data_IF_538403322742
#
_entry.id   IF_538403322742
#
_cell.length_a   1.000
_cell.length_b   1.000
_cell.length_c   1.000
_cell.angle_alpha   90.00
_cell.angle_beta   90.00
_cell.angle_gamma   90.00
#
_symmetry.space_group_name_H-M   'P 1'
#
loop_
_entity.id
_entity.type
_entity.pdbx_description
1 polymer ?
#
# COMPACT_ATOMS: atom_id res chain seq x y z
N UNK A 1 -21.93 8.70 -24.20
CA UNK A 1 -20.99 8.05 -23.08
C UNK A 1 -19.82 8.59 -22.93
N UNK A 2 -18.55 9.04 -24.36
CA UNK A 2 -17.70 9.78 -24.09
C UNK A 2 -17.94 10.94 -23.56
N UNK A 3 -18.76 11.70 -23.98
CA UNK A 3 -19.20 13.18 -22.93
C UNK A 3 -18.65 13.32 -21.77
N UNK A 4 -19.49 12.33 -21.51
CA UNK A 4 -20.19 11.90 -19.97
C UNK A 4 -18.22 11.99 -19.41
N UNK A 5 -18.10 10.70 -19.66
CA UNK A 5 -16.62 10.07 -19.21
C UNK A 5 -15.26 11.67 -19.13
N UNK A 6 -15.25 12.12 -20.09
CA UNK A 6 -14.43 13.61 -20.18
C UNK A 6 -15.22 14.68 -19.38
N UNK A 7 -16.03 14.53 -19.33
CA UNK A 7 -16.67 15.97 -18.75
C UNK A 7 -16.38 15.36 -16.94
N UNK A 8 -16.52 14.06 -16.56
CA UNK A 8 -16.09 13.83 -15.45
C UNK A 8 -14.84 13.85 -15.11
N UNK A 9 -13.84 13.47 -15.92
CA UNK A 9 -12.52 13.60 -15.79
C UNK A 9 -12.05 14.88 -15.86
N UNK A 10 -12.51 15.67 -16.70
CA UNK A 10 -12.19 17.35 -16.50
C UNK A 10 -12.41 17.80 -15.22
N UNK A 11 -13.83 17.46 -14.22
CA UNK A 11 -13.90 17.84 -12.87
C UNK A 11 -13.16 17.36 -12.08
N UNK A 12 -12.29 16.35 -12.50
CA UNK A 12 -11.11 15.71 -11.36
C UNK A 12 -9.93 16.56 -11.18
N UNK A 13 -9.65 16.88 -12.77
CA UNK A 13 -8.47 17.41 -12.55
C UNK A 13 -8.70 18.86 -12.26
N UNK A 14 -9.46 18.98 -12.65
CA UNK A 14 -9.74 20.51 -11.87
C UNK A 14 -9.99 20.75 -10.33
N UNK A 15 -10.65 19.51 -9.99
CA UNK A 15 -10.63 19.99 -8.04
C UNK A 15 -9.30 19.64 -7.97
N UNK A 16 -8.51 18.39 -8.59
CA UNK A 16 -6.83 18.42 -8.09
C UNK A 16 -6.04 19.60 -8.23
N UNK A 17 -5.96 20.39 -9.50
CA UNK A 17 -5.54 21.51 -9.40
C UNK A 17 -5.75 22.65 -8.73
N UNK A 18 -7.04 23.14 -8.32
CA UNK A 18 -7.58 24.19 -7.47
C UNK A 18 -6.93 23.61 -6.36
N UNK A 19 -6.58 22.20 -5.62
CA UNK A 19 -6.46 21.68 -4.43
C UNK A 19 -5.10 22.19 -4.56
N UNK A 20 -4.19 21.64 -5.01
CA UNK A 20 -2.83 21.70 -5.17
C UNK A 20 -2.55 23.64 -5.22
N UNK A 21 -3.19 24.64 -6.17
CA UNK A 21 -2.80 25.67 -5.82
C UNK A 21 -3.04 25.91 -4.87
N UNK A 22 -4.57 25.66 -3.79
CA UNK A 22 -4.80 26.08 -2.90
C UNK A 22 -3.61 26.14 -1.52
N UNK A 23 -3.14 24.59 -1.61
CA UNK A 23 -1.65 24.08 -0.56
C UNK A 23 -0.58 24.96 -0.84
N UNK A 24 -0.58 25.41 -2.15
CA UNK A 24 0.94 26.05 -2.70
C UNK A 24 0.82 27.87 -1.97
N UNK A 25 -0.76 28.27 -2.07
CA UNK A 25 -0.90 29.39 -2.09
C UNK A 25 -0.93 30.66 -0.34
N UNK A 26 -1.65 28.83 0.34
CA UNK A 26 -1.93 29.17 1.92
C UNK A 26 -0.24 29.12 2.91
N UNK A 27 0.17 29.79 2.92
CA UNK A 27 1.64 29.76 3.71
C UNK A 27 1.27 29.07 5.21
N UNK A 28 0.48 28.97 5.70
CA UNK A 28 -0.31 28.25 7.12
C UNK A 28 -0.05 26.55 6.44
N UNK A 29 -0.36 25.96 5.30
CA UNK A 29 -1.00 25.15 4.87
C UNK A 29 1.08 24.17 4.26
N UNK A 30 1.69 25.44 3.27
CA UNK A 30 3.01 24.94 3.19
C UNK A 30 3.41 24.95 4.40
N UNK A 31 3.53 25.31 5.30
CA UNK A 31 4.54 25.40 6.80
C UNK A 31 4.37 24.11 6.98
N UNK A 32 2.79 23.82 7.65
CA UNK A 32 2.52 22.41 7.84
C UNK A 32 2.67 21.21 7.30
N UNK A 33 3.01 21.42 5.95
CA UNK A 33 3.76 20.37 5.54
C UNK A 33 5.08 20.26 5.28
N UNK A 34 5.55 21.47 5.21
CA UNK A 34 7.28 21.25 5.44
C UNK A 34 7.53 20.78 6.81
N UNK A 35 6.40 21.18 7.62
CA UNK A 35 7.07 20.45 9.35
C UNK A 35 6.39 19.36 9.69
N UNK A 36 6.43 18.80 8.47
CA UNK A 36 5.90 17.26 8.75
C UNK A 36 6.91 16.33 9.68
N UNK A 37 7.84 16.85 10.06
CA UNK A 37 8.99 15.78 10.36
C UNK A 37 8.73 16.37 12.07
N UNK A 38 8.09 17.59 12.50
CA UNK A 38 8.18 17.70 13.92
C UNK A 38 7.23 17.11 14.68
N UNK A 39 7.38 16.40 15.89
CA UNK A 39 6.62 16.69 16.80
C UNK A 39 5.50 17.75 17.47
N UNK A 40 4.21 17.24 17.55
CA UNK A 40 3.62 16.46 17.30
C UNK A 40 2.68 15.87 15.81
N UNK A 41 2.97 17.58 15.37
CA UNK A 41 2.28 17.30 13.84
C UNK A 41 2.12 15.88 13.04
N UNK A 42 3.95 15.05 12.92
CA UNK A 42 4.01 14.17 12.28
C UNK A 42 2.18 13.31 12.54
N UNK A 43 2.46 12.64 13.61
CA UNK A 43 1.37 11.78 14.36
C UNK A 43 0.45 12.05 13.88
N UNK A 44 -0.50 13.12 13.59
CA UNK A 44 -1.85 13.71 13.16
C UNK A 44 -1.75 13.65 11.38
N UNK A 45 -0.75 14.17 11.09
CA UNK A 45 -0.76 13.42 9.24
C UNK A 45 -0.70 11.43 9.31
N UNK A 46 0.07 11.22 10.10
CA UNK A 46 0.23 9.75 10.29
C UNK A 46 -1.00 9.16 10.34
N UNK A 47 -2.38 9.74 11.53
CA UNK A 47 -3.53 9.29 11.75
C UNK A 47 -4.43 9.72 10.36
N UNK A 48 -4.48 10.94 9.75
CA UNK A 48 -5.03 10.85 9.00
C UNK A 48 -4.59 10.05 7.24
N UNK A 49 -3.80 10.01 7.13
CA UNK A 49 -3.51 9.14 6.51
C UNK A 49 -4.15 7.84 5.98
N UNK A 50 -3.71 7.17 7.37
CA UNK A 50 -4.17 5.91 8.08
C UNK A 50 -5.53 5.75 7.88
N UNK A 51 -6.59 6.66 8.59
CA UNK A 51 -8.25 6.99 8.43
C UNK A 51 -8.33 6.80 6.82
N UNK A 52 -7.88 7.93 5.95
CA UNK A 52 -8.12 8.03 4.51
C UNK A 52 -7.60 6.50 4.15
N UNK A 53 -6.44 5.50 4.14
CA UNK A 53 -6.81 4.37 3.40
C UNK A 53 -7.23 3.24 4.12
N UNK A 54 -7.59 3.42 5.65
CA UNK A 54 -9.07 2.58 6.02
C UNK A 54 -9.88 2.41 5.31
N UNK A 55 -10.40 3.60 4.90
CA UNK A 55 -11.82 4.01 4.28
C UNK A 55 -11.24 3.55 3.02
N UNK A 56 -10.52 3.44 2.28
CA UNK A 56 -10.33 3.06 0.76
C UNK A 56 -10.41 1.49 0.58
N UNK A 57 -9.44 0.72 2.03
CA UNK A 57 -9.83 -0.62 2.22
C UNK A 57 -11.32 -1.08 2.34
N UNK A 58 -11.58 -0.29 3.11
CA UNK A 58 -13.55 -0.60 3.47
C UNK A 58 -14.01 -0.96 2.18
N UNK A 59 -13.91 0.40 1.52
CA UNK A 59 -14.87 0.17 0.19
C UNK A 59 -14.48 -0.62 -0.55
N UNK A 60 -13.09 -1.09 -0.85
CA UNK A 60 -12.81 -2.30 -1.73
C UNK A 60 -13.26 -4.26 -0.70
N UNK A 61 -13.49 -3.84 0.00
CA UNK A 61 -13.79 -5.31 1.13
C UNK A 61 -15.19 -5.40 0.92
N UNK A 62 -15.70 -4.50 0.68
CA UNK A 62 -17.33 -4.57 0.32
C UNK A 62 -17.45 -5.54 -0.89
N UNK A 63 -16.59 -5.86 -1.85
CA UNK A 63 -16.80 -6.62 -2.89
C UNK A 63 -16.58 -7.51 -2.80
N UNK A 64 -16.08 -8.11 -1.60
CA UNK A 64 -16.12 -9.56 -1.25
C UNK A 64 -16.82 -10.22 -0.43
N UNK A 65 -16.58 -11.27 -0.07
CA UNK A 65 -17.93 -12.25 1.04
C UNK A 65 -17.15 -12.27 2.23
N UNK A 66 -17.72 -12.43 3.26
CA UNK A 66 -16.94 -12.18 4.76
C UNK A 66 -16.09 -13.00 5.06
N UNK A 67 -16.45 -14.80 4.47
CA UNK A 67 -15.53 -15.41 4.78
C UNK A 67 -14.19 -15.40 4.21
N UNK A 68 -13.65 -14.87 2.83
CA UNK A 68 -12.70 -14.66 2.32
C UNK A 68 -12.14 -13.64 3.14
N UNK A 69 -12.90 -12.56 3.16
CA UNK A 69 -12.27 -11.38 3.93
C UNK A 69 -11.70 -12.12 5.15
N UNK A 70 -12.66 -12.70 6.16
CA UNK A 70 -11.88 -13.24 7.34
C UNK A 70 -10.13 -13.94 6.97
N UNK A 71 -10.26 -14.53 6.19
CA UNK A 71 -9.15 -15.84 5.68
C UNK A 71 -8.39 -14.87 4.95
N UNK A 72 -8.14 -14.05 4.51
CA UNK A 72 -7.14 -12.57 4.46
C UNK A 72 -7.06 -12.33 5.09
N UNK A 73 -7.35 -12.10 6.40
CA UNK A 73 -7.41 -10.69 7.45
C UNK A 73 -5.95 -11.78 8.08
N UNK A 74 -6.74 -13.48 8.69
CA UNK A 74 -6.16 -14.07 9.66
C UNK A 74 -4.86 -14.56 9.17
N UNK A 75 -4.77 -15.12 7.52
CA UNK A 75 -3.20 -15.11 6.59
C UNK A 75 -2.46 -14.44 6.70
N UNK A 76 -3.23 -13.08 6.40
CA UNK A 76 -1.70 -11.61 6.37
C UNK A 76 -1.28 -11.58 7.71
N UNK A 77 -2.14 -11.45 9.43
CA UNK A 77 -1.94 -11.51 10.45
C UNK A 77 -0.50 -12.51 10.68
N UNK A 78 -0.88 -13.47 10.02
CA UNK A 78 0.01 -15.06 10.49
C UNK A 78 1.04 -15.04 9.59
N UNK A 79 1.39 -14.13 8.20
CA UNK A 79 2.24 -13.84 7.35
C UNK A 79 3.59 -12.77 8.17
N UNK A 80 2.89 -11.78 8.50
CA UNK A 80 3.34 -11.01 8.98
C UNK A 80 3.95 -10.31 9.83
N UNK A 81 3.19 -11.53 11.24
CA UNK A 81 4.23 -11.55 12.10
C UNK A 81 5.20 -12.66 12.24
N UNK A 82 5.15 -13.98 11.29
CA UNK A 82 5.96 -14.64 11.34
C UNK A 82 7.06 -14.58 10.58
N UNK A 83 6.93 -13.66 9.63
CA UNK A 83 8.22 -12.88 8.78
C UNK A 83 8.78 -11.56 9.80
N UNK A 84 8.07 -11.23 10.57
CA UNK A 84 8.57 -10.07 11.18
C UNK A 84 9.70 -10.87 12.44
N UNK A 85 8.86 -11.35 12.47
CA UNK A 85 9.72 -12.66 14.00
C UNK A 85 11.05 -13.35 13.30
N UNK A 86 10.49 -13.88 12.18
CA UNK A 86 11.53 -14.48 11.68
C UNK A 86 12.95 -13.31 11.31
N UNK A 87 12.90 -12.11 10.25
CA UNK A 87 13.38 -10.89 10.38
C UNK A 87 14.54 -10.32 12.03
N UNK A 88 13.22 -10.39 12.85
CA UNK A 88 14.03 -9.90 14.15
C UNK A 88 15.09 -10.90 14.36
N UNK A 89 15.12 -11.92 14.00
CA UNK A 89 16.10 -13.30 14.65
C UNK A 89 17.23 -13.39 13.58
N UNK A 90 16.77 -12.98 12.36
CA UNK A 90 17.83 -13.18 11.36
C UNK A 90 18.79 -12.75 11.46
N UNK A 91 20.24 -13.44 11.25
CA UNK A 91 21.45 -12.51 10.99
C UNK A 91 21.76 -11.95 9.49
N UNK A 92 20.87 -12.75 8.97
CA UNK A 92 21.00 -12.52 7.21
C UNK A 92 20.72 -11.12 7.10
N UNK A 93 21.85 -9.96 6.02
CA UNK A 93 21.84 -8.54 5.63
C UNK A 93 20.65 -8.86 4.27
N UNK A 94 19.25 -8.39 4.40
CA UNK A 94 18.56 -8.12 3.51
C UNK A 94 18.82 -6.44 3.16
N UNK A 95 19.69 -6.07 2.90
CA UNK A 95 19.39 -4.59 2.27
C UNK A 95 19.24 -4.48 1.08
N UNK A 96 20.25 -5.60 0.59
CA UNK A 96 20.41 -5.49 -1.18
C UNK A 96 18.85 -6.15 -1.88
N UNK A 97 17.85 -6.72 -1.47
CA UNK A 97 16.75 -6.54 -1.68
C UNK A 97 15.92 -5.60 -2.20
N UNK A 98 16.14 -4.43 -1.83
CA UNK A 98 15.14 -3.01 -1.81
C UNK A 98 15.60 -3.01 -3.13
N UNK A 99 16.29 -2.63 -3.96
CA UNK A 99 16.18 -2.21 -5.31
C UNK A 99 15.72 -3.20 -6.58
N UNK A 100 15.41 -4.44 -5.86
CA UNK A 100 15.29 -5.78 -6.50
C UNK A 100 13.27 -5.60 -6.20
N UNK A 101 12.97 -5.12 -4.92
CA UNK A 101 11.30 -5.23 -4.78
C UNK A 101 10.73 -4.05 -5.74
N UNK A 102 11.92 -2.52 -5.43
CA UNK A 102 11.30 -1.77 -6.10
C UNK A 102 11.21 -1.58 -7.34
N UNK A 103 11.79 -2.86 -8.45
CA UNK A 103 11.70 -2.80 -9.71
C UNK A 103 10.53 -3.44 -9.78
N UNK A 104 10.76 -4.61 -9.32
CA UNK A 104 9.09 -5.11 -9.29
C UNK A 104 8.33 -4.59 -8.96
N UNK A 105 7.87 -3.63 -7.62
CA UNK A 105 6.91 -2.63 -7.56
C UNK A 105 6.37 -2.09 -8.97
N UNK A 106 7.32 -1.61 -9.62
CA UNK A 106 7.12 -0.72 -10.65
C UNK A 106 6.47 -1.91 -11.43
N UNK A 107 7.15 -3.06 -12.37
CA UNK A 107 6.48 -4.05 -12.94
C UNK A 107 5.11 -4.22 -12.66
N UNK A 108 4.68 -4.06 -11.28
CA UNK A 108 3.28 -4.56 -10.87
C UNK A 108 2.05 -3.24 -10.57
N UNK A 109 2.73 -2.15 -10.75
CA UNK A 109 2.11 -0.48 -11.07
C UNK A 109 1.54 -1.13 -12.43
N UNK A 110 2.71 -0.97 -13.24
CA UNK A 110 2.31 -1.06 -14.53
C UNK A 110 1.78 -2.36 -14.91
N UNK A 111 1.78 -3.58 -14.68
CA UNK A 111 0.30 -4.50 -14.82
C UNK A 111 -0.72 -4.44 -14.48
N UNK A 112 -1.14 -3.05 -13.31
CA UNK A 112 -2.50 -2.48 -13.47
C UNK A 112 -2.88 -2.04 -14.69
N UNK A 113 -2.38 -1.20 -15.39
CA UNK A 113 -2.80 -0.99 -16.67
C UNK A 113 -2.98 -1.67 -17.60
N UNK A 114 -2.23 -2.87 -17.30
CA UNK A 114 -2.48 -3.68 -19.07
C UNK A 114 -4.25 -4.36 -18.65
N UNK A 115 -4.21 -4.78 -17.05
CA UNK A 115 -5.49 -5.29 -16.63
C UNK A 115 -6.63 -4.39 -17.76
N UNK A 116 -6.59 -3.25 -17.78
CA UNK A 116 -7.60 -2.54 -18.52
C UNK A 116 -8.44 -2.95 -19.84
N UNK A 117 -7.02 -3.52 -20.51
CA UNK A 117 -6.85 -3.98 -22.09
C UNK A 117 -7.32 -5.29 -22.25
N UNK A 118 -6.29 -6.22 -21.17
CA UNK A 118 -6.00 -7.97 -21.25
C UNK A 118 -6.64 -8.68 -19.71
N UNK A 119 -7.15 -8.48 -19.30
CA UNK A 119 -8.42 -9.13 -18.24
C UNK A 119 -8.34 -10.73 -18.60
N UNK A 120 -7.73 -11.38 -17.60
CA UNK A 120 -8.43 -12.72 -17.90
C UNK A 120 -8.19 -13.57 -16.12
N UNK A 121 -9.13 -14.24 -15.70
CA UNK A 121 -8.67 -14.35 -13.90
C UNK A 121 -7.74 -16.00 -13.80
N UNK A 122 -7.07 -16.04 -15.29
CA UNK A 122 -5.25 -16.34 -14.91
C UNK A 122 -4.58 -15.62 -14.18
N UNK A 123 -4.65 -14.84 -15.19
CA UNK A 123 -3.45 -13.23 -14.60
C UNK A 123 -3.98 -12.67 -13.67
N UNK A 124 -5.13 -12.81 -13.12
CA UNK A 124 -5.95 -12.07 -11.81
C UNK A 124 -4.99 -13.20 -10.91
N UNK A 125 -5.44 -14.19 -10.76
CA UNK A 125 -4.81 -15.30 -9.92
C UNK A 125 -2.52 -15.04 -9.61
N UNK A 126 -2.70 -15.34 -10.67
CA UNK A 126 -0.92 -15.26 -11.03
C UNK A 126 -0.40 -13.81 -10.41
N UNK A 127 -1.11 -13.05 -10.48
CA UNK A 127 -0.72 -11.20 -10.30
C UNK A 127 -1.05 -11.35 -8.70
N UNK A 128 -2.14 -11.84 -7.82
CA UNK A 128 -2.65 -12.05 -6.88
C UNK A 128 -1.45 -12.44 -6.16
N UNK A 129 -0.95 -13.97 -6.37
CA UNK A 129 -0.04 -14.62 -6.12
C UNK A 129 1.41 -14.16 -5.93
N UNK A 130 1.86 -13.77 -7.34
CA UNK A 130 2.98 -13.12 -7.07
C UNK A 130 3.09 -11.31 -6.07
N UNK A 131 1.95 -10.90 -5.81
CA UNK A 131 1.63 -9.65 -5.28
C UNK A 131 1.87 -9.92 -3.92
N UNK A 132 1.43 -10.73 -3.61
CA UNK A 132 1.75 -11.42 -2.39
C UNK A 132 3.07 -11.40 -1.42
N UNK A 133 3.74 -12.39 -2.39
CA UNK A 133 4.89 -12.57 -2.36
C UNK A 133 6.20 -11.48 -2.51
N UNK A 134 5.58 -10.63 -3.37
CA UNK A 134 6.35 -9.54 -3.27
C UNK A 134 6.03 -8.76 -2.37
N UNK A 135 5.10 -8.44 -1.47
CA UNK A 135 4.80 -7.24 -0.24
C UNK A 135 5.77 -8.81 1.31
N UNK A 136 5.28 -9.84 0.97
CA UNK A 136 6.54 -10.64 2.04
C UNK A 136 7.90 -10.20 1.94
N UNK A 137 8.23 -10.08 0.65
CA UNK A 137 9.75 -9.45 0.33
C UNK A 137 10.00 -8.20 0.95
N UNK A 138 8.82 -7.22 0.73
CA UNK A 138 9.05 -5.75 1.38
C UNK A 138 8.48 -5.81 3.01
N UNK A 139 8.00 -6.78 3.76
CA UNK A 139 8.08 -6.55 5.18
C UNK A 139 9.25 -7.39 5.56
N UNK A 140 10.03 -8.37 5.11
CA UNK A 140 11.29 -8.18 5.50
C UNK A 140 12.53 -7.31 5.28
N UNK A 141 12.15 -6.58 4.10
CA UNK A 141 13.46 -5.49 3.85
C UNK A 141 12.76 -4.64 5.06
N UNK A 142 11.60 -4.03 4.69
CA UNK A 142 11.73 -3.15 6.09
C UNK A 142 11.54 -3.27 7.41
N UNK A 143 11.36 -4.36 7.66
CA UNK A 143 11.63 -4.85 9.25
C UNK A 143 13.16 -4.89 9.57
N UNK A 144 13.72 -5.26 8.73
CA UNK A 144 15.31 -5.29 8.60
C UNK A 144 15.97 -3.62 8.68
N UNK A 145 15.40 -3.01 7.50
CA UNK A 145 15.85 -1.32 7.86
C UNK A 145 15.41 -0.87 8.53
N UNK A 146 14.18 -0.95 9.65
CA UNK A 146 13.65 -0.65 11.01
C UNK A 146 14.75 -0.77 12.16
N UNK A 147 15.66 -1.96 11.95
CA UNK A 147 16.61 -2.31 12.89
C UNK A 147 17.57 -2.14 12.49
N UNK A 148 17.96 -1.69 11.58
CA UNK A 148 19.81 -1.47 11.36
C UNK A 148 20.10 -0.37 10.25
N UNK A 149 18.98 0.28 9.73
CA UNK A 149 19.17 1.65 8.96
C UNK A 149 18.79 2.91 9.50
N UNK A 150 16.98 2.80 10.20
CA UNK A 150 16.70 3.91 10.08
C UNK A 150 16.47 4.71 11.38
N UNK A 151 16.86 5.61 11.59
CA UNK A 151 17.06 6.77 13.07
C UNK A 151 15.81 6.44 13.67
N UNK A 152 16.20 6.53 15.13
CA UNK A 152 15.02 6.14 16.25
C UNK A 152 13.77 7.35 15.92
N UNK A 153 14.04 8.65 15.19
CA UNK A 153 13.34 9.90 14.90
C UNK A 153 12.33 9.61 13.79
N UNK A 154 12.95 8.25 12.32
CA UNK A 154 11.93 8.02 11.32
C UNK A 154 11.16 7.32 11.68
N UNK A 155 10.51 6.84 13.08
CA UNK A 155 9.24 5.59 13.26
C UNK A 155 8.37 6.17 12.66
N UNK A 156 7.46 7.27 12.15
CA UNK A 156 6.99 7.57 11.28
C UNK A 156 6.91 6.86 9.85
N UNK A 157 8.00 7.27 9.51
CA UNK A 157 8.61 6.58 8.06
C UNK A 157 8.42 4.68 8.20
N UNK A 158 8.86 4.49 9.16
CA UNK A 158 8.47 3.18 9.63
C UNK A 158 7.39 2.59 9.74
N UNK A 159 6.22 3.21 10.58
CA UNK A 159 5.00 2.88 10.46
C UNK A 159 4.22 2.75 9.01
N UNK A 160 4.44 3.84 8.28
CA UNK A 160 4.15 3.92 6.81
C UNK A 160 3.82 2.71 6.28
N UNK A 161 5.29 2.89 6.20
CA UNK A 161 6.35 1.60 5.18
C UNK A 161 5.41 -0.21 5.93
N UNK A 162 5.76 0.16 6.89
CA UNK A 162 4.95 -1.31 7.46
C UNK A 162 3.54 -1.62 6.84
N UNK A 163 3.15 -0.29 7.13
CA UNK A 163 1.46 -0.44 6.87
C UNK A 163 1.33 -0.57 5.79
N UNK A 164 1.05 0.14 4.94
CA UNK A 164 1.17 -0.11 3.99
C UNK A 164 1.52 -2.00 2.95
N UNK A 165 2.82 -2.62 3.20
CA UNK A 165 2.91 -3.70 3.01
C UNK A 165 2.02 -5.04 3.75
N UNK A 166 1.69 -4.66 5.09
CA UNK A 166 0.68 -5.09 5.41
C UNK A 166 -0.60 -5.40 4.89
N UNK A 167 -1.10 -3.85 4.28
CA UNK A 167 -2.50 -3.56 3.86
C UNK A 167 -2.15 -4.52 2.11
N UNK A 168 -1.21 -3.89 1.22
CA UNK A 168 -1.28 -4.14 0.11
C UNK A 168 -0.86 -6.08 0.35
N UNK A 169 -0.25 -6.56 1.37
CA UNK A 169 -0.39 -8.14 1.28
C UNK A 169 -1.66 -8.69 1.41
N UNK A 170 -2.56 -8.04 2.53
CA UNK A 170 -3.63 -8.34 2.68
C UNK A 170 -4.78 -8.31 1.43
N UNK A 171 -4.81 -7.04 0.70
CA UNK A 171 -5.48 -6.95 -0.47
C UNK A 171 -5.13 -7.95 -1.61
N UNK A 172 -4.27 -8.14 -1.67
CA UNK A 172 -3.44 -9.56 -3.10
C UNK A 172 -4.05 -10.59 -2.61
N UNK A 173 -4.08 -10.92 -1.05
CA UNK A 173 -4.12 -12.00 -0.43
C UNK A 173 -6.06 -12.38 -1.01
N UNK A 174 -6.62 -11.24 -0.41
CA UNK A 174 -8.01 -11.32 -0.58
C UNK A 174 -8.28 -11.45 -1.99
N UNK A 175 -7.38 -10.88 -2.98
CA UNK A 175 -8.27 -11.21 -4.45
C UNK A 175 -7.56 -12.68 -4.82
N UNK A 176 -6.68 -13.41 -4.29
CA UNK A 176 -5.50 -14.21 -4.24
C UNK A 176 -7.28 -15.72 -3.88
N UNK A 177 -7.69 -15.98 -2.90
CA UNK A 177 -8.83 -16.41 -2.03
C UNK A 177 -9.95 -16.17 -2.63
N UNK A 178 -10.05 -15.32 -3.05
CA UNK A 178 -11.68 -15.00 -4.17
C UNK A 178 -11.50 -15.28 -5.26
N UNK A 179 -10.24 -15.33 -5.93
CA UNK A 179 -9.92 -16.03 -7.37
C UNK A 179 -10.16 -17.63 -7.22
N UNK A 180 -9.17 -18.36 -6.06
CA UNK A 180 -9.56 -19.49 -5.92
C UNK A 180 -10.75 -20.22 -5.47
N UNK A 181 -11.60 -18.98 -4.57
CA UNK A 181 -12.89 -20.22 -3.85
C UNK A 181 -14.08 -19.64 -5.61
N UNK A 182 -13.63 -18.89 -6.56
CA UNK A 182 -14.96 -18.97 -7.67
C UNK A 182 -14.79 -19.75 -8.87
N UNK A 183 -13.31 -20.94 -8.54
CA UNK A 183 -13.68 -21.85 -9.62
C UNK A 183 -14.30 -23.35 -8.34
#
# INVERSE_FOLDING_TARGET
FLRKVYSILSVQVLLTTVTSALFLYFESIRTFVHERHKHPLNLYLLFGFTLLEALTVAFVVTFYDVHIVLQAFLLTTAVFLGLTVYTLQSKRDFSKFGAGLFTVLWIFCLSGFLKLFFYSETLELVLAALGALLFCGFIIYDTHSLMHRLSPEEYVLAAISLYLDIINLFLYLLRFLDAVNKK
#
